data_IF_509533306858
#
_entry.id   IF_509533306858
#
_cell.length_a   1.000
_cell.length_b   1.000
_cell.length_c   1.000
_cell.angle_alpha   90.00
_cell.angle_beta   90.00
_cell.angle_gamma   90.00
#
_symmetry.space_group_name_H-M   'P 1'
#
loop_
_entity.id
_entity.type
_entity.pdbx_description
1 polymer ?
#
# COMPACT_ATOMS: atom_id res chain seq x y z
N UNK A 1 -29.46 16.94 24.40
CA UNK A 1 -27.72 17.91 24.44
C UNK A 1 -26.68 16.89 23.02
N UNK A 2 -26.05 18.22 22.67
CA UNK A 2 -24.99 16.96 21.08
C UNK A 2 -24.14 16.34 21.67
N UNK A 3 -24.39 15.05 21.46
CA UNK A 3 -23.08 14.05 21.95
C UNK A 3 -21.72 14.00 20.49
N UNK A 4 -21.23 14.78 21.26
CA UNK A 4 -19.54 15.36 20.43
C UNK A 4 -18.83 13.95 20.22
N UNK A 5 -19.05 12.70 20.56
CA UNK A 5 -18.38 11.24 20.79
C UNK A 5 -18.71 11.13 18.88
N UNK A 6 -19.69 11.18 18.86
CA UNK A 6 -20.48 11.19 17.46
C UNK A 6 -20.00 11.23 16.15
N UNK A 7 -18.94 12.58 16.34
CA UNK A 7 -18.85 13.09 15.02
C UNK A 7 -17.13 13.57 15.05
N UNK A 8 -16.47 13.13 16.05
CA UNK A 8 -14.94 13.25 16.68
C UNK A 8 -14.38 12.66 15.43
N UNK A 9 -13.30 13.49 14.85
CA UNK A 9 -12.09 12.70 13.78
C UNK A 9 -10.71 12.51 15.14
N UNK A 10 -10.16 11.49 14.30
CA UNK A 10 -8.64 11.22 15.10
C UNK A 10 -8.19 12.32 14.99
N UNK A 11 -8.16 13.14 13.83
CA UNK A 11 -7.63 14.95 13.83
C UNK A 11 -7.77 15.64 15.05
N UNK A 12 -9.30 15.47 15.04
CA UNK A 12 -9.65 16.14 16.22
C UNK A 12 -9.06 15.78 17.92
N UNK A 13 -9.09 14.58 17.96
CA UNK A 13 -8.01 13.89 19.06
C UNK A 13 -7.14 14.35 19.29
N UNK A 14 -6.11 14.62 18.07
CA UNK A 14 -4.92 14.90 18.11
C UNK A 14 -4.54 16.68 18.54
N UNK A 15 -5.60 17.50 18.15
CA UNK A 15 -5.88 18.38 18.21
C UNK A 15 -6.45 19.57 20.11
N UNK A 16 -7.19 18.34 20.11
CA UNK A 16 -7.43 18.07 21.74
C UNK A 16 -6.87 17.89 23.10
N UNK A 17 -6.01 16.80 22.90
CA UNK A 17 -4.87 16.42 23.63
C UNK A 17 -3.47 17.20 23.25
N UNK A 18 -3.58 18.45 22.19
CA UNK A 18 -2.41 19.50 22.06
C UNK A 18 -2.91 20.61 23.24
N UNK A 19 -3.70 20.32 23.49
CA UNK A 19 -4.06 21.55 24.35
C UNK A 19 -3.80 21.43 26.27
N UNK A 20 -3.40 20.20 26.42
CA UNK A 20 -3.24 19.88 27.74
C UNK A 20 -1.72 20.23 27.70
N UNK A 21 -0.60 20.52 26.79
CA UNK A 21 0.74 20.95 27.42
C UNK A 21 0.58 21.70 28.48
N UNK A 22 1.46 22.10 29.42
CA UNK A 22 1.94 22.65 30.67
C UNK A 22 1.49 24.07 30.20
N UNK A 23 1.82 24.97 29.50
CA UNK A 23 1.81 25.54 29.60
C UNK A 23 0.23 26.82 28.94
N UNK A 24 -0.11 25.63 28.00
CA UNK A 24 -1.68 26.17 27.35
C UNK A 24 -2.79 26.04 28.41
N UNK A 25 -2.82 25.11 29.46
CA UNK A 25 -3.67 24.51 30.48
C UNK A 25 -3.57 26.02 31.07
N UNK A 26 -2.16 26.50 31.42
CA UNK A 26 -2.49 27.78 32.92
C UNK A 26 -2.04 29.02 32.13
N UNK A 27 -2.42 29.05 30.95
CA UNK A 27 -2.28 30.75 30.17
C UNK A 27 -3.66 30.99 28.89
N UNK A 28 -3.85 30.01 28.93
CA UNK A 28 -5.09 29.80 27.84
C UNK A 28 -4.89 29.47 26.44
N UNK A 29 -5.45 28.85 25.22
CA UNK A 29 -4.47 29.22 23.69
C UNK A 29 -5.33 29.69 23.01
N UNK A 30 -5.51 29.70 21.67
CA UNK A 30 -5.71 30.00 20.09
C UNK A 30 -6.38 28.61 19.53
N UNK A 31 -7.22 28.59 19.07
CA UNK A 31 -7.12 27.29 17.98
C UNK A 31 -8.07 27.46 17.10
N UNK A 32 -8.03 26.82 15.50
CA UNK A 32 -8.79 27.46 14.50
C UNK A 32 -10.30 26.73 14.88
N UNK A 33 -10.94 27.93 14.75
CA UNK A 33 -12.36 27.29 14.91
C UNK A 33 -12.67 26.49 13.54
N UNK A 34 -12.81 24.93 13.95
CA UNK A 34 -13.25 24.49 13.27
C UNK A 34 -13.09 22.84 13.69
N UNK A 35 -13.70 22.30 12.89
CA UNK A 35 -14.90 20.60 13.44
C UNK A 35 -15.07 20.63 14.60
N UNK A 36 -14.21 19.87 15.73
CA UNK A 36 -14.87 19.81 16.82
C UNK A 36 -14.83 21.07 18.20
N UNK A 37 -13.88 22.14 17.48
CA UNK A 37 -14.00 22.73 18.16
C UNK A 37 -15.38 23.86 18.03
N UNK A 38 -16.01 23.89 16.11
CA UNK A 38 -17.05 24.67 16.36
C UNK A 38 -18.25 24.03 17.19
N UNK A 39 -18.75 22.77 17.22
CA UNK A 39 -19.34 22.22 18.00
C UNK A 39 -18.93 22.45 19.49
N UNK A 40 -18.16 22.55 20.30
CA UNK A 40 -17.72 22.77 21.31
C UNK A 40 -17.67 24.34 21.98
N UNK A 41 -17.90 25.01 20.64
CA UNK A 41 -18.56 26.71 20.83
C UNK A 41 -19.41 26.93 20.61
N UNK A 42 -20.37 26.39 19.86
CA UNK A 42 -21.90 26.19 19.38
C UNK A 42 -22.78 25.55 20.22
N UNK A 43 -22.29 24.34 21.16
CA UNK A 43 -23.26 23.73 21.82
C UNK A 43 -22.96 23.82 23.33
N UNK A 44 -21.52 23.97 23.73
CA UNK A 44 -21.28 23.91 25.37
C UNK A 44 -20.66 25.31 25.35
N UNK A 45 -20.57 26.79 24.86
CA UNK A 45 -20.26 27.89 24.85
C UNK A 45 -19.10 27.78 25.45
N UNK A 46 -17.75 26.68 25.00
CA UNK A 46 -16.69 27.17 25.00
C UNK A 46 -15.52 28.05 24.32
N UNK A 47 -14.91 28.53 24.83
CA UNK A 47 -13.89 30.11 24.45
C UNK A 47 -15.11 30.83 23.78
N UNK A 48 -13.69 32.33 23.02
CA UNK A 48 -14.46 33.31 22.91
C UNK A 48 -13.96 33.39 21.18
N UNK A 49 -14.85 33.67 20.12
CA UNK A 49 -14.46 33.78 18.73
C UNK A 49 -13.40 35.39 18.75
N UNK A 50 -12.29 34.98 17.66
CA UNK A 50 -11.43 36.16 17.18
C UNK A 50 -10.96 35.72 15.61
N UNK A 51 -12.06 36.49 14.53
CA UNK A 51 -12.03 35.89 12.99
C UNK A 51 -11.65 34.30 13.22
N UNK A 52 -11.08 34.05 12.15
CA UNK A 52 -11.03 32.12 12.50
C UNK A 52 -10.89 31.49 13.66
N UNK A 53 -10.41 32.13 14.52
CA UNK A 53 -9.59 31.21 15.98
C UNK A 53 -11.00 31.57 17.24
N UNK A 54 -10.50 30.82 17.72
CA UNK A 54 -11.35 30.49 18.78
C UNK A 54 -10.61 30.68 20.22
N UNK A 55 -10.71 31.35 20.92
CA UNK A 55 -9.66 31.53 22.27
C UNK A 55 -10.17 31.19 23.10
N UNK A 56 -9.66 30.21 23.87
CA UNK A 56 -9.69 29.30 24.90
C UNK A 56 -8.54 29.29 26.01
N UNK A 57 -9.63 29.83 27.72
CA UNK A 57 -9.57 29.85 28.95
C UNK A 57 -8.68 28.63 29.45
N UNK A 58 -8.20 28.78 30.58
CA UNK A 58 -7.54 27.34 31.31
C UNK A 58 -9.17 26.47 31.62
N UNK A 59 -10.16 27.58 31.75
CA UNK A 59 -11.86 27.30 32.06
C UNK A 59 -12.06 26.28 31.11
N UNK A 60 -12.04 26.62 30.19
CA UNK A 60 -12.93 25.95 28.59
C UNK A 60 -11.95 24.53 28.39
N UNK A 61 -10.47 24.44 28.84
CA UNK A 61 -9.98 23.97 28.54
C UNK A 61 -10.06 22.70 29.97
N UNK A 62 -10.64 22.82 30.80
CA UNK A 62 -11.16 21.95 31.54
C UNK A 62 -12.43 21.74 31.63
N UNK A 63 -13.46 22.20 30.76
CA UNK A 63 -14.90 21.65 30.34
C UNK A 63 -14.72 20.77 29.42
N UNK A 64 -13.92 20.95 27.72
CA UNK A 64 -13.45 20.73 27.04
C UNK A 64 -13.15 18.77 27.44
N UNK A 65 -12.33 18.77 28.58
CA UNK A 65 -11.92 17.33 29.31
C UNK A 65 -13.25 16.89 29.92
N UNK A 66 -13.79 17.36 30.18
CA UNK A 66 -14.90 17.10 31.39
C UNK A 66 -16.02 16.75 30.52
N UNK A 67 -16.39 17.38 29.14
CA UNK A 67 -17.10 16.78 28.55
C UNK A 67 -16.58 15.95 27.30
N UNK A 68 -15.67 15.54 27.25
CA UNK A 68 -15.12 14.18 26.40
C UNK A 68 -15.03 12.76 27.61
N UNK A 69 -14.39 13.44 28.30
CA UNK A 69 -14.73 12.31 29.59
C UNK A 69 -16.16 11.73 30.40
N UNK A 70 -16.94 12.44 30.50
CA UNK A 70 -18.41 12.61 30.44
C UNK A 70 -19.14 11.78 29.41
N UNK A 71 -18.65 11.58 28.25
CA UNK A 71 -19.49 10.99 27.09
C UNK A 71 -19.04 9.83 26.58
N UNK A 72 -17.42 9.62 26.57
CA UNK A 72 -17.05 8.12 25.95
C UNK A 72 -15.95 7.54 27.30
N UNK A 73 -15.83 8.27 27.83
CA UNK A 73 -14.69 7.39 29.37
C UNK A 73 -13.78 8.08 29.24
N UNK A 74 -13.19 8.47 27.61
CA UNK A 74 -11.78 8.71 27.52
C UNK A 74 -11.36 10.12 28.34
N UNK A 75 -10.46 9.90 28.98
CA UNK A 75 -9.54 11.27 29.41
C UNK A 75 -8.40 11.18 28.33
N UNK A 76 -8.90 12.92 28.13
CA UNK A 76 -7.37 13.47 27.51
C UNK A 76 -6.32 13.72 27.70
N UNK A 77 -5.78 13.82 29.21
CA UNK A 77 -4.97 14.29 30.13
C UNK A 77 -4.17 12.41 30.23
N UNK A 78 -4.89 11.75 30.64
CA UNK A 78 -4.20 10.60 31.18
C UNK A 78 -3.80 9.48 30.58
N UNK A 79 -5.33 9.46 29.27
CA UNK A 79 -5.32 8.14 28.51
C UNK A 79 -4.22 8.25 27.00
N UNK A 80 -3.75 7.24 26.53
CA UNK A 80 -3.02 7.38 25.52
C UNK A 80 -3.91 7.44 24.38
N UNK A 81 -3.31 8.03 23.08
CA UNK A 81 -4.46 8.07 22.23
C UNK A 81 -4.40 6.47 21.27
N UNK A 82 -5.22 5.77 21.25
CA UNK A 82 -5.85 4.32 21.27
C UNK A 82 -4.95 4.49 19.40
N UNK A 83 -4.56 3.11 19.49
CA UNK A 83 -3.27 3.08 18.06
C UNK A 83 -4.23 2.03 16.90
N UNK A 84 -5.37 1.35 17.20
CA UNK A 84 -5.55 1.04 16.51
C UNK A 84 -7.66 0.77 16.18
N UNK A 85 -8.46 0.47 15.29
CA UNK A 85 -10.17 0.96 15.14
C UNK A 85 -10.37 0.01 16.52
N UNK A 86 -10.19 -1.21 16.77
CA UNK A 86 -10.54 -2.16 17.78
C UNK A 86 -10.82 -1.66 19.56
N UNK A 87 -9.46 -0.49 19.01
CA UNK A 87 -9.31 0.03 20.75
C UNK A 87 -9.82 1.63 20.81
N UNK A 88 -9.68 2.50 19.81
CA UNK A 88 -10.99 3.26 19.41
C UNK A 88 -12.41 2.81 19.76
N UNK A 89 -12.55 1.72 19.47
CA UNK A 89 -14.10 2.08 19.04
C UNK A 89 -14.83 1.69 20.79
N UNK A 90 -13.56 1.32 22.04
CA UNK A 90 -13.84 0.95 23.20
C UNK A 90 -14.19 2.31 23.64
N UNK A 91 -14.34 3.08 23.29
CA UNK A 91 -14.05 4.76 23.73
C UNK A 91 -15.48 5.50 22.84
N UNK A 92 -15.15 5.50 21.46
CA UNK A 92 -16.02 6.24 20.37
C UNK A 92 -16.73 5.54 19.51
N UNK A 93 -18.17 5.44 19.64
CA UNK A 93 -18.96 4.61 18.53
C UNK A 93 -18.93 5.02 17.12
N UNK A 94 -18.21 6.06 16.51
CA UNK A 94 -18.23 5.86 15.16
C UNK A 94 -17.01 5.49 14.46
N UNK A 95 -16.70 4.18 13.96
CA UNK A 95 -15.98 3.67 12.93
C UNK A 95 -14.99 4.29 12.28
N UNK A 96 -15.60 5.68 11.69
CA UNK A 96 -14.90 6.40 10.99
C UNK A 96 -13.14 6.98 11.56
N UNK A 97 -13.23 6.54 12.46
CA UNK A 97 -12.53 7.42 13.64
C UNK A 97 -11.00 7.24 13.52
N UNK A 98 -10.31 6.82 12.57
CA UNK A 98 -8.49 6.52 12.72
C UNK A 98 -8.36 6.80 11.18
N UNK A 99 -7.59 7.90 11.33
CA UNK A 99 -6.91 8.56 9.81
C UNK A 99 -5.83 8.05 9.88
N UNK A 100 -5.51 6.99 10.48
CA UNK A 100 -3.87 5.39 10.01
C UNK A 100 -4.53 4.45 9.69
N UNK A 101 -4.93 3.61 8.53
CA UNK A 101 -4.30 2.47 8.42
C UNK A 101 -2.74 2.78 8.20
N UNK A 102 -2.34 2.09 9.08
CA UNK A 102 -1.35 1.56 9.22
C UNK A 102 -1.89 0.26 8.39
N UNK A 103 -2.32 0.06 7.35
CA UNK A 103 -3.25 -1.12 6.70
C UNK A 103 -1.80 -1.81 6.78
N UNK A 104 -1.35 -2.64 7.35
CA UNK A 104 -0.79 -4.37 7.83
C UNK A 104 -0.89 -4.62 6.65
N UNK A 105 0.44 -4.85 5.78
CA UNK A 105 0.61 -4.80 4.67
C UNK A 105 -0.10 -6.69 4.29
N UNK A 106 -0.99 -6.81 3.41
CA UNK A 106 -1.53 -8.30 3.45
C UNK A 106 -0.98 -8.55 2.01
N UNK A 107 0.13 -9.41 1.97
CA UNK A 107 0.90 -10.26 0.90
C UNK A 107 0.08 -11.69 0.12
N UNK A 108 -0.17 -11.95 -0.65
CA UNK A 108 -0.89 -13.27 -1.65
C UNK A 108 0.49 -13.43 -1.85
N UNK A 109 0.50 -14.72 -1.64
CA UNK A 109 1.73 -15.85 -1.84
C UNK A 109 1.49 -17.14 -2.36
N UNK A 110 2.27 -17.80 -3.04
CA UNK A 110 1.97 -19.52 -3.71
C UNK A 110 3.36 -19.86 -4.00
N UNK A 111 3.89 -21.05 -3.62
CA UNK A 111 5.22 -21.77 -4.29
C UNK A 111 4.59 -22.27 -5.70
N UNK A 112 5.29 -22.53 -6.82
CA UNK A 112 5.35 -23.51 -7.88
C UNK A 112 4.51 -24.94 -7.93
N UNK A 113 5.81 -25.72 -6.59
CA UNK A 113 6.23 -27.11 -6.24
C UNK A 113 4.84 -26.84 -5.11
N UNK A 114 5.58 -26.14 -4.03
CA UNK A 114 5.14 -25.79 -2.47
C UNK A 114 5.65 -24.60 -1.89
N UNK A 115 4.68 -24.40 -1.44
CA UNK A 115 4.59 -23.00 -0.44
C UNK A 115 5.66 -22.74 0.82
N UNK A 116 6.98 -22.36 0.77
CA UNK A 116 7.61 -22.66 1.66
C UNK A 116 7.89 -21.63 2.48
N UNK A 117 7.35 -20.97 3.54
CA UNK A 117 7.56 -19.91 4.32
C UNK A 117 7.81 -20.36 6.31
N UNK A 118 7.92 -19.26 7.03
CA UNK A 118 7.90 -19.60 8.29
C UNK A 118 8.38 -20.93 8.61
N UNK A 119 9.01 -21.35 8.02
CA UNK A 119 10.06 -23.08 8.43
C UNK A 119 9.02 -23.84 7.97
N UNK A 120 7.63 -24.02 7.31
CA UNK A 120 6.40 -24.80 7.23
C UNK A 120 6.47 -25.08 5.56
N UNK A 121 6.13 -25.98 5.36
CA UNK A 121 5.23 -26.50 3.88
C UNK A 121 4.22 -26.49 3.66
N UNK A 122 3.75 -26.24 2.69
CA UNK A 122 1.86 -26.01 2.17
C UNK A 122 1.95 -26.44 1.26
N UNK A 123 1.12 -27.48 0.82
CA UNK A 123 1.04 -28.11 -0.36
C UNK A 123 -0.51 -27.61 -0.83
N UNK A 124 -0.52 -26.32 -1.57
CA UNK A 124 -1.86 -25.95 -2.13
C UNK A 124 -2.45 -26.19 -3.29
N UNK A 125 -3.74 -26.28 -3.55
CA UNK A 125 -4.24 -26.95 -4.44
C UNK A 125 -4.22 -25.26 -5.87
N UNK A 126 -4.52 -25.80 -6.60
CA UNK A 126 -4.56 -25.24 -8.06
C UNK A 126 -5.87 -23.92 -7.70
N UNK A 127 -5.54 -22.73 -7.97
CA UNK A 127 -6.45 -21.42 -7.00
C UNK A 127 -6.33 -21.33 -5.75
N UNK A 128 -5.13 -21.70 -5.29
CA UNK A 128 -4.95 -21.19 -3.41
C UNK A 128 -4.05 -20.51 -3.67
N UNK A 129 -4.00 -19.98 -2.88
CA UNK A 129 -2.82 -18.80 -2.48
C UNK A 129 -3.12 -18.78 -0.79
N UNK A 130 -1.63 -18.00 -0.16
CA UNK A 130 -1.65 -17.88 1.73
C UNK A 130 -2.16 -16.28 1.31
N UNK A 131 -2.54 -15.48 2.02
CA UNK A 131 -2.83 -14.18 2.68
C UNK A 131 -2.23 -14.24 4.03
N UNK A 132 -1.30 -13.60 3.89
CA UNK A 132 -0.47 -13.34 5.51
C UNK A 132 -0.40 -11.59 5.56
N UNK A 133 -0.21 -11.61 6.89
CA UNK A 133 0.34 -9.92 6.89
C UNK A 133 2.12 -10.08 6.55
N UNK A 134 2.85 -8.54 6.05
CA UNK A 134 4.05 -8.86 5.77
C UNK A 134 4.31 -9.38 6.98
N UNK A 135 4.00 -8.29 8.04
CA UNK A 135 4.79 -8.67 9.47
C UNK A 135 4.88 -9.83 10.05
N UNK A 136 3.99 -10.51 9.96
CA UNK A 136 3.93 -12.17 10.14
C UNK A 136 4.42 -13.31 9.27
N UNK A 137 4.96 -12.71 8.25
CA UNK A 137 6.33 -13.33 7.07
C UNK A 137 7.60 -13.58 7.75
N UNK A 138 8.44 -14.49 8.63
CA UNK A 138 9.36 -14.28 9.08
C UNK A 138 10.54 -14.89 8.13
N UNK A 139 10.30 -15.79 7.64
CA UNK A 139 11.55 -16.51 7.09
C UNK A 139 10.59 -17.11 5.62
N UNK A 140 11.34 -16.60 4.01
CA UNK A 140 10.86 -17.54 2.82
C UNK A 140 12.07 -18.82 2.81
N UNK A 141 11.59 -19.67 2.33
CA UNK A 141 12.59 -21.35 2.10
C UNK A 141 12.55 -21.26 0.83
N UNK A 142 12.63 -20.08 0.00
CA UNK A 142 12.73 -20.41 -1.17
C UNK A 142 14.25 -19.38 -1.84
N UNK A 143 14.53 -19.89 -2.59
CA UNK A 143 15.56 -19.35 -3.42
C UNK A 143 15.33 -17.85 -4.36
N UNK A 144 14.15 -17.95 -4.94
CA UNK A 144 13.53 -17.48 -6.15
C UNK A 144 12.12 -16.41 -5.38
N UNK A 145 12.09 -14.97 -5.07
CA UNK A 145 10.89 -14.80 -5.29
C UNK A 145 10.32 -13.86 -6.59
N UNK A 146 8.91 -14.62 -6.96
CA UNK A 146 8.67 -13.60 -8.58
C UNK A 146 7.28 -12.84 -8.20
N UNK A 147 7.64 -11.30 -7.78
CA UNK A 147 6.67 -9.97 -8.13
C UNK A 147 5.73 -10.02 -9.06
N UNK A 148 4.72 -10.15 -8.77
CA UNK A 148 3.92 -10.48 -10.22
C UNK A 148 2.66 -9.15 -10.27
N UNK A 149 2.62 -8.61 -10.81
CA UNK A 149 1.86 -6.96 -10.52
C UNK A 149 0.40 -7.43 -11.20
N UNK A 150 -0.52 -8.00 -11.87
CA UNK A 150 -1.28 -7.89 -12.40
C UNK A 150 -1.97 -9.06 -11.57
N UNK A 151 -3.49 -8.88 -10.77
CA UNK A 151 -3.92 -10.50 -10.02
C UNK A 151 -4.11 -11.84 -10.93
N UNK A 152 -4.66 -11.27 -11.35
CA UNK A 152 -4.91 -12.26 -12.95
C UNK A 152 -3.85 -12.99 -13.12
N UNK A 153 -2.87 -12.24 -13.82
CA UNK A 153 -1.59 -12.74 -14.04
C UNK A 153 -0.97 -13.70 -12.81
N UNK A 154 -1.04 -13.06 -11.61
CA UNK A 154 -0.49 -13.92 -10.14
C UNK A 154 -1.51 -15.10 -9.88
N UNK A 155 -2.74 -15.41 -10.07
CA UNK A 155 -3.37 -16.38 -9.99
C UNK A 155 -3.37 -17.48 -10.96
N UNK A 156 -2.74 -17.03 -12.13
CA UNK A 156 -2.67 -18.20 -13.17
C UNK A 156 -0.97 -18.39 -13.45
N UNK A 157 -0.42 -18.11 -12.67
CA UNK A 157 1.46 -17.92 -12.78
C UNK A 157 1.77 -19.57 -12.86
N UNK A 158 1.25 -20.33 -12.70
CA UNK A 158 1.88 -22.29 -12.71
C UNK A 158 1.57 -21.61 -14.55
N UNK A 159 0.91 -21.34 -15.63
CA UNK A 159 0.77 -21.34 -16.66
C UNK A 159 1.95 -20.86 -17.88
N UNK A 160 2.53 -20.09 -17.14
CA UNK A 160 3.77 -19.04 -17.65
C UNK A 160 4.92 -20.48 -17.90
N UNK A 161 5.12 -20.63 -19.24
CA UNK A 161 6.29 -21.04 -19.52
C UNK A 161 7.43 -20.29 -19.29
N UNK A 162 8.06 -20.57 -18.16
CA UNK A 162 9.97 -19.59 -17.91
C UNK A 162 11.15 -20.60 -17.30
N UNK A 163 12.02 -20.03 -17.82
CA UNK A 163 13.90 -20.62 -17.59
C UNK A 163 13.99 -20.30 -15.93
N UNK A 164 12.91 -19.94 -15.33
CA UNK A 164 13.21 -19.97 -13.33
C UNK A 164 13.62 -21.19 -12.95
N UNK A 165 14.14 -21.13 -11.53
CA UNK A 165 14.30 -22.04 -10.51
C UNK A 165 12.84 -22.94 -10.97
N UNK A 166 13.16 -23.93 -10.00
CA UNK A 166 11.46 -24.77 -10.04
C UNK A 166 10.44 -24.63 -9.05
N UNK A 167 10.83 -23.86 -8.25
CA UNK A 167 9.82 -23.91 -7.23
C UNK A 167 10.19 -22.30 -6.59
N UNK A 168 9.88 -20.99 -7.33
CA UNK A 168 10.07 -19.99 -6.96
C UNK A 168 8.78 -19.19 -6.23
N UNK A 169 8.55 -18.51 -4.98
CA UNK A 169 8.05 -17.82 -4.14
C UNK A 169 6.99 -17.07 -5.48
N UNK A 170 5.63 -16.71 -5.67
CA UNK A 170 5.04 -16.09 -6.47
C UNK A 170 4.66 -15.33 -5.65
N UNK A 171 4.61 -13.87 -5.14
CA UNK A 171 4.27 -12.89 -4.78
C UNK A 171 2.78 -11.69 -5.38
N UNK A 172 1.74 -11.42 -5.50
CA UNK A 172 1.01 -10.45 -5.86
C UNK A 172 1.41 -9.55 -5.28
N UNK A 173 2.14 -8.29 -6.18
CA UNK A 173 2.50 -6.95 -5.44
C UNK A 173 1.94 -6.21 -4.74
N UNK A 174 0.50 -6.38 -4.84
CA UNK A 174 -0.85 -5.61 -4.23
C UNK A 174 -1.47 -4.49 -5.05
N UNK A 175 -2.47 -3.61 -5.12
CA UNK A 175 -3.23 -2.61 -5.83
C UNK A 175 -3.01 -1.59 -5.04
N UNK A 176 -3.96 -0.32 -5.42
CA UNK A 176 -4.13 0.99 -4.63
C UNK A 176 -4.44 0.60 -3.13
N UNK A 177 -5.73 -0.48 -3.30
CA UNK A 177 -6.45 -0.92 -2.25
C UNK A 177 -5.71 -1.05 -0.87
N UNK A 178 -5.11 -2.78 -1.11
CA UNK A 178 -4.10 -3.09 -0.71
C UNK A 178 -2.57 -2.44 -0.14
N UNK A 179 -2.38 -1.98 -1.23
CA UNK A 179 -0.89 -1.24 -1.15
C UNK A 179 -0.07 -2.22 -1.89
N UNK A 180 1.20 -1.26 -2.69
CA UNK A 180 2.35 -1.57 -2.88
C UNK A 180 3.01 -2.33 -2.27
N UNK A 181 3.75 -3.48 -2.27
CA UNK A 181 4.45 -4.18 -1.29
C UNK A 181 5.93 -4.43 -1.75
N UNK A 182 6.42 -4.01 -3.41
CA UNK A 182 7.18 -4.41 -3.65
C UNK A 182 8.52 -4.79 -3.19
N UNK A 183 8.84 -3.11 -3.20
CA UNK A 183 9.84 -2.67 -2.28
C UNK A 183 10.10 -2.95 -0.71
N UNK A 184 9.00 -3.34 -0.22
CA UNK A 184 9.00 -3.89 1.48
C UNK A 184 9.52 -5.24 1.36
N UNK A 185 9.09 -6.07 0.25
CA UNK A 185 9.99 -7.39 -0.29
C UNK A 185 11.04 -7.19 -0.24
N UNK A 186 11.47 -6.66 -1.20
CA UNK A 186 13.13 -6.69 -1.57
C UNK A 186 14.04 -5.91 0.07
N UNK A 187 13.42 -4.85 0.66
CA UNK A 187 13.82 -5.03 1.84
C UNK A 187 13.77 -5.89 3.27
N UNK A 188 12.53 -6.79 3.09
CA UNK A 188 12.67 -7.51 4.23
C UNK A 188 13.44 -8.71 3.93
N UNK A 189 13.85 -9.11 2.77
CA UNK A 189 14.42 -10.09 2.54
C UNK A 189 15.50 -10.25 1.25
N UNK A 190 16.44 -8.97 1.64
CA UNK A 190 17.97 -8.71 0.92
C UNK A 190 18.55 -9.60 0.44
N UNK A 191 18.81 -11.18 1.18
CA UNK A 191 19.19 -12.30 0.94
C UNK A 191 18.78 -13.10 -0.77
N UNK A 192 17.58 -12.65 -0.75
CA UNK A 192 16.93 -13.51 -1.93
C UNK A 192 16.77 -12.84 -3.12
N UNK A 193 16.82 -13.80 -3.89
CA UNK A 193 16.64 -13.14 -5.23
C UNK A 193 15.85 -13.31 -5.91
N UNK A 194 15.30 -11.59 -5.97
CA UNK A 194 14.18 -10.84 -6.64
C UNK A 194 13.92 -10.73 -7.92
N UNK A 195 12.76 -11.25 -8.80
CA UNK A 195 12.64 -11.22 -9.65
C UNK A 195 11.07 -10.38 -10.30
N UNK A 196 11.01 -9.26 -10.74
CA UNK A 196 9.82 -8.86 -11.46
C UNK A 196 8.81 -9.41 -12.53
N UNK A 197 7.98 -9.79 -12.34
CA UNK A 197 7.21 -10.16 -14.04
C UNK A 197 6.27 -8.53 -13.80
N UNK A 198 6.09 -8.01 -14.67
CA UNK A 198 5.35 -6.94 -14.91
C UNK A 198 5.00 -6.82 -16.47
N UNK A 199 3.94 -5.50 -16.48
CA UNK A 199 3.49 -5.32 -18.22
C UNK A 199 5.03 -5.11 -18.92
N UNK A 200 5.14 -6.14 -19.97
CA UNK A 200 6.22 -5.15 -21.16
C UNK A 200 5.62 -4.08 -21.68
N UNK A 201 5.28 -2.73 -20.88
CA UNK A 201 5.26 -1.30 -21.66
C UNK A 201 6.67 -0.48 -20.69
N UNK A 202 6.77 1.29 -20.67
CA UNK A 202 7.72 1.99 -20.70
C UNK A 202 7.75 1.94 -18.79
N UNK A 203 6.09 2.05 -18.53
CA UNK A 203 5.75 2.11 -17.36
C UNK A 203 5.74 0.82 -16.60
N UNK A 204 5.35 -0.65 -17.15
CA UNK A 204 5.42 -1.53 -16.23
C UNK A 204 6.93 -1.97 -15.96
N UNK A 205 7.84 -1.85 -16.99
CA UNK A 205 9.65 -1.88 -16.49
C UNK A 205 9.84 -0.88 -15.73
N UNK A 206 9.57 0.28 -16.21
CA UNK A 206 9.46 1.48 -14.83
C UNK A 206 9.53 0.66 -13.44
N UNK A 207 8.29 0.53 -13.18
CA UNK A 207 7.87 -0.17 -12.00
C UNK A 207 8.57 -1.55 -11.45
N UNK A 208 9.09 -2.27 -12.52
CA UNK A 208 9.89 -3.51 -12.35
C UNK A 208 11.23 -2.86 -11.49
N UNK A 209 11.74 -1.92 -12.42
CA UNK A 209 13.08 -1.61 -11.69
C UNK A 209 12.98 -0.42 -10.42
N UNK A 210 11.79 0.09 -9.60
CA UNK A 210 11.43 0.47 -8.52
C UNK A 210 11.61 -0.36 -8.20
N UNK A 211 10.92 -1.56 -7.84
CA UNK A 211 10.76 -2.63 -7.35
C UNK A 211 11.69 -2.89 -6.38
N UNK A 212 13.27 -2.98 -6.49
CA UNK A 212 14.55 -3.17 -6.16
C UNK A 212 14.53 -4.86 -6.74
N UNK A 213 14.15 -5.25 -7.88
CA UNK A 213 13.99 -6.31 -7.95
C UNK A 213 15.46 -6.74 -8.83
N UNK A 214 16.47 -7.47 -8.73
CA UNK A 214 18.42 -7.65 -9.40
C UNK A 214 17.51 -8.39 -10.67
N UNK A 215 16.42 -8.60 -11.14
CA UNK A 215 16.01 -9.62 -12.27
C UNK A 215 14.55 -9.28 -12.91
N UNK A 216 14.04 -9.40 -14.14
CA UNK A 216 12.81 -9.15 -14.66
C UNK A 216 12.62 -9.93 -15.37
N UNK A 217 11.72 -10.67 -15.83
CA UNK A 217 10.93 -11.55 -16.53
C UNK A 217 10.24 -10.93 -18.01
N UNK A 218 11.21 -11.20 -18.71
CA UNK A 218 11.03 -10.40 -20.28
C UNK A 218 10.48 -11.21 -21.01
N UNK A 219 9.44 -11.27 -22.11
CA UNK A 219 8.83 -12.33 -23.14
C UNK A 219 9.71 -12.57 -24.04
N UNK A 220 9.81 -13.51 -24.79
CA UNK A 220 10.35 -13.97 -25.97
C UNK A 220 9.57 -13.84 -26.81
N UNK A 221 9.51 -12.34 -27.74
CA UNK A 221 8.81 -12.26 -28.56
C UNK A 221 9.44 -12.15 -29.84
N UNK A 222 8.16 -12.30 -31.23
CA UNK A 222 8.48 -11.66 -32.52
C UNK A 222 8.46 -10.02 -32.81
N UNK A 223 8.12 -10.53 -33.98
CA UNK A 223 8.15 -8.72 -34.43
C UNK A 223 6.68 -8.63 -34.57
N UNK A 224 5.71 -10.52 -35.17
CA UNK A 224 4.60 -10.40 -35.71
C UNK A 224 3.46 -10.56 -34.45
N UNK A 225 4.56 -11.22 -33.46
CA UNK A 225 3.83 -11.38 -32.29
C UNK A 225 2.98 -10.58 -31.47
N UNK A 226 4.24 -9.04 -31.56
CA UNK A 226 3.89 -8.00 -30.69
C UNK A 226 3.16 -6.92 -31.79
N UNK A 227 3.02 -7.33 -33.19
CA UNK A 227 2.26 -6.39 -33.51
C UNK A 227 0.73 -6.62 -33.82
N UNK A 228 0.40 -8.41 -33.58
CA UNK A 228 -0.69 -9.13 -33.13
C UNK A 228 -1.54 -9.15 -31.99
N UNK A 229 -0.57 -8.92 -30.87
CA UNK A 229 -1.31 -9.17 -29.53
C UNK A 229 -0.74 -7.65 -28.56
N UNK A 230 0.22 -6.68 -29.08
CA UNK A 230 0.37 -5.88 -28.70
C UNK A 230 -0.63 -4.33 -28.81
N UNK A 231 -0.53 -3.35 -28.27
CA UNK A 231 -0.99 -2.48 -28.01
C UNK A 231 0.02 -1.10 -28.15
N UNK A 232 -0.73 -0.57 -29.09
CA UNK A 232 0.29 0.98 -29.18
C UNK A 232 -0.36 1.94 -28.12
N UNK A 233 -1.38 1.95 -27.54
CA UNK A 233 -1.73 3.03 -26.30
C UNK A 233 -0.78 2.65 -25.23
N UNK A 234 -0.20 1.89 -24.91
CA UNK A 234 0.62 1.19 -23.54
C UNK A 234 2.24 2.03 -23.99
N UNK A 235 2.60 2.32 -25.20
CA UNK A 235 4.02 2.90 -25.75
C UNK A 235 3.83 4.45 -25.82
N UNK A 236 2.74 4.63 -26.92
CA UNK A 236 2.75 6.22 -27.00
C UNK A 236 2.34 6.97 -26.10
N UNK A 237 1.61 6.80 -24.84
CA UNK A 237 0.86 7.85 -23.71
C UNK A 237 2.47 7.66 -22.90
N UNK A 238 3.34 6.96 -22.92
CA UNK A 238 4.63 6.87 -21.75
C UNK A 238 5.93 7.21 -22.52
N UNK A 239 6.19 7.38 -24.05
CA UNK A 239 7.19 7.71 -24.52
C UNK A 239 8.33 8.65 -24.18
N UNK A 240 7.65 9.83 -23.40
CA UNK A 240 8.81 10.27 -22.92
C UNK A 240 9.78 9.48 -21.74
N UNK A 241 9.29 8.66 -21.08
CA UNK A 241 9.96 7.86 -20.38
C UNK A 241 10.54 6.72 -21.31
N UNK A 242 10.54 6.41 -21.83
CA UNK A 242 10.88 5.20 -22.88
C UNK A 242 12.52 5.11 -23.08
N UNK A 243 13.03 6.44 -23.40
CA UNK A 243 14.52 6.74 -23.95
C UNK A 243 15.40 6.49 -22.41
N UNK A 244 14.79 6.67 -21.42
CA UNK A 244 15.52 6.07 -19.99
C UNK A 244 14.91 4.85 -19.87
N UNK A 245 13.83 3.85 -19.64
CA UNK A 245 13.37 2.47 -19.44
C UNK A 245 14.15 2.05 -20.50
N UNK A 246 14.10 2.24 -21.67
CA UNK A 246 14.59 0.99 -22.76
C UNK A 246 16.03 0.85 -22.90
N UNK A 247 17.24 1.61 -22.00
CA UNK A 247 18.19 1.46 -21.44
C UNK A 247 18.60 0.29 -20.52
N UNK A 248 17.71 -0.26 -19.71
CA UNK A 248 17.55 -1.29 -18.81
C UNK A 248 17.12 -2.46 -19.07
N UNK A 249 16.30 -2.99 -20.47
CA UNK A 249 16.33 -3.44 -20.80
C UNK A 249 17.06 -4.52 -21.98
N UNK A 250 17.37 -5.33 -22.51
CA UNK A 250 18.18 -6.08 -23.61
C UNK A 250 17.55 -5.85 -25.06
N UNK A 251 18.44 -5.38 -25.83
CA UNK A 251 19.12 -4.79 -26.97
C UNK A 251 17.89 -5.17 -28.08
N UNK A 252 17.50 -6.40 -27.91
CA UNK A 252 16.38 -7.05 -28.90
C UNK A 252 15.20 -6.43 -28.50
N UNK A 253 14.98 -6.41 -27.05
CA UNK A 253 13.57 -5.98 -26.77
C UNK A 253 13.36 -4.65 -26.80
N UNK A 254 14.39 -3.81 -26.56
CA UNK A 254 14.35 -2.16 -26.82
C UNK A 254 13.81 -1.97 -28.34
N UNK A 255 14.92 -2.74 -29.45
CA UNK A 255 14.99 -2.34 -30.97
C UNK A 255 13.62 -2.84 -31.49
N UNK A 256 13.13 -4.60 -30.63
CA UNK A 256 11.56 -4.73 -31.30
C UNK A 256 10.44 -3.82 -30.11
N UNK A 257 10.10 -3.31 -29.76
CA UNK A 257 9.17 -2.22 -29.04
C UNK A 257 9.34 -1.21 -29.61
N UNK A 258 10.81 -0.49 -30.04
CA UNK A 258 10.99 0.97 -30.67
C UNK A 258 9.98 0.24 -32.26
N UNK A 259 10.52 -0.35 -32.53
CA UNK A 259 10.29 -0.73 -34.01
C UNK A 259 8.85 -0.99 -34.30
N UNK A 260 8.01 -1.36 -33.41
CA UNK A 260 6.55 -1.42 -33.54
C UNK A 260 5.67 -0.93 -32.61
N UNK A 261 6.44 0.16 -31.77
CA UNK A 261 5.63 1.20 -30.76
C UNK A 261 4.53 0.89 -30.02
N UNK A 262 4.68 -0.68 -29.60
CA UNK A 262 3.85 -1.33 -28.84
C UNK A 262 4.34 -1.87 -27.55
N UNK A 263 3.60 -1.85 -26.70
CA UNK A 263 3.66 -2.74 -25.02
C UNK A 263 2.82 -3.99 -25.40
N UNK A 264 3.44 -4.65 -24.22
CA UNK A 264 2.36 -6.33 -24.12
C UNK A 264 2.34 -6.38 -22.88
N UNK A 265 0.70 -6.84 -22.49
CA UNK A 265 0.48 -6.78 -21.18
C UNK A 265 0.96 -8.44 -20.71
N UNK A 266 0.70 -8.56 -19.41
CA UNK A 266 1.04 -10.35 -18.81
C UNK A 266 -0.02 -10.94 -18.83
N UNK A 267 -1.67 -10.72 -18.97
CA UNK A 267 -2.34 -11.36 -19.70
C UNK A 267 -2.21 -11.80 -21.28
N UNK A 268 -1.86 -10.59 -21.82
CA UNK A 268 -1.44 -11.13 -23.43
C UNK A 268 -0.45 -12.02 -23.55
N UNK A 269 0.54 -11.87 -22.81
CA UNK A 269 1.63 -13.02 -22.72
C UNK A 269 0.90 -14.17 -22.15
N UNK A 270 0.39 -14.53 -21.19
CA UNK A 270 -0.26 -15.86 -20.99
C UNK A 270 -1.44 -16.50 -21.83
N UNK A 271 -2.35 -15.38 -22.47
CA UNK A 271 -2.91 -15.82 -23.42
C UNK A 271 -2.68 -16.34 -24.87
N UNK A 272 -1.36 -15.79 -24.76
CA UNK A 272 -1.02 -16.39 -26.48
C UNK A 272 0.10 -17.23 -26.33
N UNK A 273 0.30 -18.03 -25.12
CA UNK A 273 1.43 -18.73 -24.62
C UNK A 273 2.76 -18.46 -24.98
N UNK A 274 3.07 -17.24 -24.60
CA UNK A 274 4.20 -16.33 -25.05
C UNK A 274 5.56 -16.68 -23.51
N UNK A 275 6.21 -17.34 -23.91
CA UNK A 275 7.42 -17.89 -22.78
C UNK A 275 8.19 -16.86 -22.69
N UNK A 276 8.65 -16.44 -21.29
CA UNK A 276 9.16 -15.36 -20.61
C UNK A 276 10.81 -15.95 -20.90
N UNK A 277 11.60 -15.36 -20.22
CA UNK A 277 12.91 -15.36 -19.51
C UNK A 277 13.42 -14.63 -18.81
N UNK A 278 14.12 -14.89 -18.38
CA UNK A 278 15.18 -14.30 -16.91
C UNK A 278 16.25 -13.62 -17.41
N UNK A 279 15.91 -12.35 -17.18
CA UNK A 279 16.82 -11.20 -17.51
C UNK A 279 17.50 -10.68 -16.23
N UNK A 280 18.62 -10.32 -16.32
CA UNK A 280 19.69 -10.01 -15.35
C UNK A 280 19.81 -8.10 -15.50
N UNK A 281 19.24 -7.78 -14.26
CA UNK A 281 19.03 -5.79 -14.37
C UNK A 281 20.36 -5.09 -13.33
#
# INVERSE_FOLDING_TARGET
>A
MSRIIENITSSDLNRLKQLFSPAKVKDGTNVVLSGVFEIFHRDFSVGITSGEKLQLTSRDIRQIRKVIKEQSGFDLLTDPIPNSRTDMAQFFPNEKLSSRPVKEKIIKVYGLLSTNINGRKYDLEEGMNIEISLSCLKSIDHNQIVIVENYEAFSKFRLVQSDMGSNPLIVYRGDKEGGVISKEIALAFPEIELVAWFDTDPKGISLAFASGAGYILIPDLSKETLKDHGRSNLFNNQYQNWEQVSALIPPKLKLLMSSVEKGITQESIMANGISVRLYKI
#
